data_IF_631476619784
#
_entry.id   IF_631476619784
#
_cell.length_a   1.000
_cell.length_b   1.000
_cell.length_c   1.000
_cell.angle_alpha   90.00
_cell.angle_beta   90.00
_cell.angle_gamma   90.00
#
_symmetry.space_group_name_H-M   'P 1'
#
loop_
_entity.id
_entity.type
_entity.pdbx_description
1 polymer ?
#
# COMPACT_ATOMS: atom_id res chain seq x y z
N UNK A 1 15.12 -9.52 11.29
CA UNK A 1 14.99 -8.45 11.83
C UNK A 1 13.87 -8.81 12.94
N UNK A 2 13.91 -8.67 14.51
CA UNK A 2 12.72 -8.56 15.45
C UNK A 2 12.27 -7.34 15.43
N UNK A 3 11.30 -6.82 15.65
CA UNK A 3 10.74 -5.60 15.82
C UNK A 3 10.63 -5.18 17.77
N UNK A 4 11.06 -4.55 18.63
CA UNK A 4 10.50 -4.29 19.95
C UNK A 4 9.25 -4.83 20.39
N UNK A 5 9.11 -5.20 21.41
CA UNK A 5 8.08 -5.30 21.96
C UNK A 5 6.77 -4.45 21.81
N UNK A 6 5.90 -4.75 21.77
CA UNK A 6 4.70 -3.65 21.75
C UNK A 6 4.28 -3.09 20.01
N UNK A 7 5.34 -3.56 19.04
CA UNK A 7 5.17 -3.10 17.76
C UNK A 7 4.88 -4.33 16.85
N UNK A 8 4.54 -4.05 15.45
CA UNK A 8 4.43 -4.82 14.44
C UNK A 8 5.15 -5.25 13.43
N UNK A 9 5.63 -5.88 13.15
CA UNK A 9 6.28 -5.95 12.19
C UNK A 9 5.55 -6.00 10.70
N UNK A 10 5.28 -4.62 10.03
CA UNK A 10 4.82 -4.05 8.99
C UNK A 10 4.97 -4.98 7.85
N UNK A 11 5.89 -5.78 7.24
CA UNK A 11 6.19 -6.78 6.57
C UNK A 11 5.24 -7.78 6.30
N UNK A 12 4.77 -8.43 7.95
CA UNK A 12 3.96 -9.32 8.17
C UNK A 12 2.55 -9.23 7.84
N UNK A 13 2.39 -8.32 7.75
CA UNK A 13 0.87 -7.63 7.28
C UNK A 13 0.63 -7.09 6.07
N UNK A 14 1.68 -6.55 5.20
CA UNK A 14 1.97 -6.36 4.29
C UNK A 14 2.03 -7.16 3.08
N UNK A 15 2.31 -8.29 3.01
CA UNK A 15 2.60 -9.38 2.28
C UNK A 15 1.91 -10.61 2.65
N UNK A 16 2.13 -11.53 1.79
CA UNK A 16 1.21 -12.61 1.40
C UNK A 16 2.39 -13.45 2.39
N UNK A 17 1.71 -14.75 3.42
CA UNK A 17 2.71 -15.48 4.30
C UNK A 17 3.05 -16.83 2.86
N UNK A 18 4.22 -17.23 3.35
CA UNK A 18 5.02 -18.16 2.30
C UNK A 18 4.25 -19.56 2.30
N UNK A 19 3.33 -19.65 3.39
CA UNK A 19 2.29 -20.92 3.31
C UNK A 19 0.83 -20.96 2.61
N UNK A 20 1.13 -19.41 2.07
CA UNK A 20 -0.25 -19.14 0.79
C UNK A 20 0.47 -18.90 -0.84
N UNK A 21 1.87 -18.43 0.01
CA UNK A 21 2.04 -17.99 -1.71
C UNK A 21 2.15 -19.05 -3.16
N UNK A 22 1.22 -20.16 -3.10
CA UNK A 22 0.66 -20.61 -4.03
C UNK A 22 -0.79 -20.18 -4.82
N UNK A 23 -1.38 -19.39 -3.57
CA UNK A 23 -3.05 -18.95 -3.12
C UNK A 23 -2.47 -16.92 -3.34
N UNK A 24 -3.33 -16.94 -3.86
CA UNK A 24 -3.15 -15.37 -4.46
C UNK A 24 -4.77 -14.53 -3.97
N UNK A 25 -4.93 -13.02 -2.65
CA UNK A 25 -5.76 -12.65 -2.65
C UNK A 25 -5.97 -11.96 -3.83
N UNK A 26 -7.61 -12.08 -3.96
CA UNK A 26 -8.41 -11.77 -5.16
C UNK A 26 -9.48 -11.12 -4.84
N UNK A 27 -9.79 -10.12 -5.31
CA UNK A 27 -11.75 -9.66 -5.36
C UNK A 27 -11.80 -8.90 -6.21
N UNK A 28 -12.94 -8.65 -6.98
CA UNK A 28 -13.62 -8.37 -7.43
C UNK A 28 -13.29 -7.62 -8.92
N UNK A 29 -13.33 -6.11 -9.19
CA UNK A 29 -12.66 -6.12 -10.20
C UNK A 29 -11.43 -5.61 -10.30
N UNK A 30 -10.52 -5.38 -9.51
CA UNK A 30 -8.75 -5.15 -8.82
C UNK A 30 -8.07 -6.24 -8.30
N UNK A 31 -7.90 -7.22 -8.67
CA UNK A 31 -7.03 -8.40 -8.11
C UNK A 31 -5.68 -8.13 -7.27
N UNK A 32 -5.63 -7.67 -6.62
CA UNK A 32 -3.98 -7.70 -6.21
C UNK A 32 -3.55 -9.03 -5.79
N UNK A 33 -2.15 -9.52 -6.49
CA UNK A 33 -1.63 -10.30 -6.36
C UNK A 33 -0.17 -10.18 -5.68
N UNK A 34 0.08 -11.14 -4.52
CA UNK A 34 1.80 -10.11 -3.38
C UNK A 34 2.52 -10.81 -3.55
N UNK A 35 3.53 -10.58 -4.32
CA UNK A 35 4.95 -11.58 -4.82
C UNK A 35 6.24 -10.49 -3.72
N UNK A 36 6.89 -11.47 -3.21
CA UNK A 36 8.04 -10.87 -3.06
C UNK A 36 9.09 -10.61 -4.00
N UNK A 37 9.85 -9.60 -4.46
CA UNK A 37 10.38 -9.40 -5.44
C UNK A 37 12.54 -9.82 -5.34
N UNK A 38 12.49 -10.22 -4.01
CA UNK A 38 13.48 -10.16 -3.52
C UNK A 38 14.24 -8.63 -3.16
N UNK A 39 15.78 -8.36 -2.44
CA UNK A 39 16.24 -7.17 -2.41
C UNK A 39 15.70 -6.57 -1.91
N UNK A 40 14.81 -6.68 -0.91
CA UNK A 40 14.12 -5.53 0.02
C UNK A 40 12.65 -4.91 -0.77
N UNK A 41 12.14 -5.33 -1.74
CA UNK A 41 11.00 -5.18 -2.61
C UNK A 41 10.18 -6.20 -2.45
N UNK A 42 8.87 -5.89 -2.38
CA UNK A 42 7.70 -6.30 -3.19
C UNK A 42 6.37 -5.79 -3.70
N UNK A 43 5.82 -6.56 -4.02
CA UNK A 43 5.03 -5.54 -5.51
C UNK A 43 3.64 -6.30 -4.72
N UNK A 44 2.26 -5.12 -4.82
CA UNK A 44 1.17 -5.54 -5.07
C UNK A 44 0.68 -5.46 -6.61
N UNK A 45 -0.08 -6.45 -7.15
CA UNK A 45 -0.15 -6.69 -8.92
C UNK A 45 -2.03 -6.68 -8.97
N UNK A 46 -2.38 -6.59 -9.93
CA UNK A 46 -3.80 -6.65 -10.85
C UNK A 46 -3.65 -8.00 -11.10
N UNK A 47 -4.50 -9.02 -10.65
CA UNK A 47 -4.88 -9.77 -11.64
C UNK A 47 -3.91 -11.74 -12.13
N UNK A 48 -4.18 -12.21 -12.40
CA UNK A 48 -3.68 -13.18 -12.97
C UNK A 48 -1.92 -13.03 -13.91
N UNK A 49 -2.57 -11.59 -14.52
CA UNK A 49 -1.37 -11.12 -15.96
C UNK A 49 0.00 -10.34 -15.63
N UNK A 50 0.08 -10.71 -13.95
CA UNK A 50 1.04 -10.23 -12.61
C UNK A 50 1.47 -8.26 -13.07
N UNK A 51 0.60 -7.54 -13.96
CA UNK A 51 0.54 -6.15 -14.04
C UNK A 51 0.58 -5.63 -12.33
N UNK A 52 1.96 -4.65 -11.99
CA UNK A 52 2.14 -4.38 -11.14
C UNK A 52 1.10 -2.68 -10.46
N UNK A 53 0.48 -2.72 -9.57
CA UNK A 53 0.01 -1.91 -9.17
C UNK A 53 0.65 -1.06 -7.99
N UNK A 54 1.42 -1.48 -7.22
CA UNK A 54 2.38 -0.62 -6.46
C UNK A 54 3.35 -1.66 -6.42
N UNK A 55 4.64 -1.38 -6.34
CA UNK A 55 6.06 -1.79 -5.47
C UNK A 55 6.81 -0.89 -4.65
N UNK A 56 6.89 -1.90 -3.71
CA UNK A 56 7.26 -1.24 -2.18
C UNK A 56 8.79 -1.78 -2.48
N UNK A 57 9.60 -0.61 -1.56
CA UNK A 57 11.12 -0.91 -1.22
C UNK A 57 10.57 -0.96 0.70
N UNK A 58 11.73 -1.70 0.64
CA UNK A 58 11.86 -2.34 2.44
C UNK A 58 13.43 -1.97 2.89
N UNK A 59 13.23 -1.35 4.45
CA UNK A 59 14.79 -1.33 4.65
C UNK A 59 14.46 -1.77 6.92
N UNK A 60 15.48 -1.82 7.12
CA UNK A 60 15.46 -1.74 8.74
C UNK A 60 14.43 -0.21 9.29
N UNK A 61 13.95 0.78 8.70
CA UNK A 61 13.63 1.88 9.45
C UNK A 61 11.53 1.61 8.84
N UNK A 62 11.57 1.24 7.46
CA UNK A 62 10.31 1.69 7.09
C UNK A 62 10.44 1.18 5.52
N UNK A 63 8.84 0.88 5.63
CA UNK A 63 8.18 0.48 4.20
C UNK A 63 7.98 1.65 3.58
N UNK A 64 8.31 1.67 1.72
CA UNK A 64 7.87 2.90 1.31
C UNK A 64 7.54 2.39 -0.24
N UNK A 65 6.73 3.45 -0.78
CA UNK A 65 6.36 3.21 -1.90
C UNK A 65 7.20 3.80 -2.77
N UNK A 66 7.88 2.85 -3.68
CA UNK A 66 8.79 3.00 -5.24
C UNK A 66 7.98 3.42 -5.99
N UNK A 67 7.24 2.59 -6.43
CA UNK A 67 6.86 2.67 -8.12
C UNK A 67 4.82 2.87 -7.78
N UNK A 68 4.11 3.45 -8.24
CA UNK A 68 2.60 3.43 -8.26
C UNK A 68 2.63 3.50 -9.88
N UNK A 69 1.30 2.68 -10.12
CA UNK A 69 0.88 2.96 -11.46
C UNK A 69 -0.14 4.18 -11.87
N UNK A 70 0.08 4.86 -13.00
CA UNK A 70 -0.91 5.81 -13.57
C UNK A 70 -2.02 5.20 -14.37
N UNK A 71 -1.84 4.29 -15.40
CA UNK A 71 -2.93 3.60 -16.17
C UNK A 71 -3.03 1.93 -15.81
N UNK A 72 -4.39 1.32 -15.29
CA UNK A 72 -4.62 -0.10 -14.96
C UNK A 72 -3.87 -0.64 -16.08
N UNK A 73 -4.40 -0.25 -17.30
CA UNK A 73 -4.58 -1.05 -18.50
C UNK A 73 -2.94 -1.32 -19.64
N UNK A 74 -2.46 -0.02 -18.78
CA UNK A 74 -0.82 0.17 -19.87
C UNK A 74 0.67 0.09 -18.55
N UNK A 75 1.71 -0.61 -18.47
CA UNK A 75 2.72 -1.08 -17.06
C UNK A 75 3.82 0.01 -17.47
N UNK A 76 3.65 0.96 -18.48
CA UNK A 76 4.59 1.77 -19.24
C UNK A 76 3.99 2.99 -18.54
N UNK A 77 2.98 3.09 -17.94
CA UNK A 77 2.89 4.49 -17.50
C UNK A 77 2.61 4.48 -15.76
N UNK A 78 3.38 5.23 -15.27
CA UNK A 78 3.97 5.01 -13.82
C UNK A 78 4.28 6.03 -13.29
N UNK A 79 4.23 6.39 -11.87
CA UNK A 79 4.85 7.54 -11.13
C UNK A 79 6.18 6.88 -10.37
N UNK A 80 7.20 7.00 -10.56
CA UNK A 80 8.92 6.28 -9.55
C UNK A 80 9.06 7.45 -8.39
N UNK A 81 9.06 7.20 -7.18
CA UNK A 81 9.30 7.88 -6.50
C UNK A 81 10.94 7.29 -6.26
N UNK A 82 12.03 8.50 -6.23
CA UNK A 82 13.39 8.44 -5.60
C UNK A 82 13.77 8.14 -4.38
N UNK A 83 14.76 6.93 -4.90
CA UNK A 83 15.39 6.04 -4.01
C UNK A 83 15.46 6.84 -2.64
N UNK A 84 16.58 8.22 -2.77
CA UNK A 84 16.55 8.45 -1.61
C UNK A 84 15.83 9.63 -0.73
N UNK A 85 14.40 9.96 -1.60
CA UNK A 85 13.29 10.86 -1.36
C UNK A 85 12.00 10.02 -1.26
N UNK A 86 12.32 8.85 -0.84
CA UNK A 86 11.36 7.48 -0.96
C UNK A 86 10.01 8.36 0.15
N UNK A 87 8.63 7.95 -0.51
CA UNK A 87 7.54 8.12 0.21
C UNK A 87 7.45 7.16 1.31
N UNK A 88 7.70 7.14 2.34
CA UNK A 88 7.32 5.98 3.68
C UNK A 88 5.86 5.78 3.71
N UNK A 89 5.45 5.06 3.55
CA UNK A 89 4.14 4.30 3.92
C UNK A 89 3.86 4.11 5.07
N UNK A 90 4.65 3.39 6.04
CA UNK A 90 4.55 2.59 7.45
C UNK A 90 5.58 2.47 7.86
N UNK A 91 6.08 2.57 8.90
CA UNK A 91 7.38 2.44 9.83
C UNK A 91 7.23 0.67 9.09
N UNK A 92 8.91 0.19 9.24
CA UNK A 92 9.04 -1.54 9.87
C UNK A 92 8.17 -1.67 10.76
N UNK A 93 8.63 -1.31 12.04
CA UNK A 93 8.33 -1.61 13.45
C UNK A 93 7.65 -0.76 13.82
N UNK A 94 5.95 -0.54 13.46
CA UNK A 94 4.58 0.11 13.47
C UNK A 94 4.54 0.01 14.72
N UNK A 95 4.14 1.06 15.67
CA UNK A 95 3.61 0.66 17.01
C UNK A 95 1.94 1.51 17.02
N UNK A 96 1.05 0.20 16.85
CA UNK A 96 0.01 0.27 16.65
C UNK A 96 -1.16 0.90 17.73
N UNK A 97 -2.23 1.27 17.79
CA UNK A 97 -3.39 1.82 19.05
C UNK A 97 -3.26 3.31 18.64
N UNK A 98 -3.87 3.95 19.89
CA UNK A 98 -4.38 5.13 19.35
C UNK A 98 -3.81 6.21 20.02
N UNK A 99 -3.05 7.07 19.83
CA UNK A 99 -2.72 7.16 18.46
C UNK A 99 -1.45 6.17 18.47
N UNK A 100 -1.37 5.82 16.89
CA UNK A 100 -0.33 4.93 16.82
C UNK A 100 0.70 5.53 16.02
N UNK A 101 1.80 4.68 15.17
CA UNK A 101 2.65 5.19 14.79
C UNK A 101 2.53 6.65 13.43
N UNK A 102 2.98 7.61 13.75
CA UNK A 102 2.48 8.79 12.58
C UNK A 102 4.27 9.12 11.95
N UNK A 103 3.73 9.41 10.73
CA UNK A 103 5.05 9.60 10.12
C UNK A 103 4.47 10.93 8.96
N UNK A 104 5.24 11.94 9.36
CA UNK A 104 4.98 13.32 8.35
C UNK A 104 5.90 13.15 6.76
N UNK A 105 5.28 13.14 6.30
CA UNK A 105 6.30 12.97 4.67
C UNK A 105 5.85 14.65 4.01
N UNK A 106 7.35 14.70 3.71
CA UNK A 106 7.35 16.45 3.82
C UNK A 106 7.13 16.26 2.38
N UNK A 107 7.29 17.24 1.07
CA UNK A 107 7.17 17.39 -0.30
C UNK A 107 8.34 16.18 -0.45
N UNK A 108 7.64 15.63 -1.79
CA UNK A 108 8.73 14.44 -2.47
C UNK A 108 8.52 14.57 -3.74
N UNK A 109 9.07 14.65 -4.51
CA UNK A 109 9.43 14.91 -6.07
C UNK A 109 9.58 13.27 -6.69
N UNK A 110 8.60 12.78 -7.73
CA UNK A 110 8.22 12.03 -8.41
C UNK A 110 8.39 12.36 -9.92
N UNK A 111 8.70 10.83 -10.41
CA UNK A 111 9.01 10.93 -11.98
C UNK A 111 7.56 10.39 -12.61
N UNK A 112 6.98 11.25 -13.47
CA UNK A 112 5.48 10.51 -14.23
C UNK A 112 5.97 10.04 -15.63
N UNK A 113 5.74 8.74 -15.78
CA UNK A 113 6.44 7.86 -17.43
C UNK A 113 4.92 8.24 -17.99
N UNK A 114 5.14 8.66 -19.04
CA UNK A 114 4.35 8.41 -20.00
C UNK A 114 4.55 7.09 -20.50
N UNK A 115 5.81 6.31 -20.97
CA UNK A 115 6.38 5.17 -21.05
C UNK A 115 7.70 4.96 -20.50
N UNK A 116 8.24 4.03 -21.13
CA UNK A 116 9.57 3.94 -20.23
C UNK A 116 10.36 4.28 -20.41
N UNK A 117 10.67 5.52 -21.20
CA UNK A 117 11.95 6.46 -21.45
C UNK A 117 11.29 7.69 -21.32
N UNK A 118 10.33 8.31 -21.68
CA UNK A 118 9.51 9.70 -21.19
C UNK A 118 9.16 10.09 -19.87
N UNK A 119 9.50 11.08 -19.00
CA UNK A 119 9.05 11.55 -17.73
C UNK A 119 9.09 12.92 -17.95
N UNK A 120 8.23 13.06 -16.90
CA UNK A 120 7.96 14.65 -16.37
C UNK A 120 7.98 14.42 -14.87
N UNK A 121 9.11 15.29 -14.34
CA UNK A 121 9.26 15.75 -12.71
C UNK A 121 7.82 16.07 -12.36
N UNK A 122 7.55 15.66 -11.40
CA UNK A 122 6.56 16.18 -10.48
C UNK A 122 6.32 16.42 -9.01
N UNK A 123 6.04 17.31 -8.34
CA UNK A 123 6.09 17.25 -6.55
C UNK A 123 4.57 16.52 -5.90
N UNK A 124 4.81 15.95 -5.26
CA UNK A 124 3.55 15.74 -4.18
C UNK A 124 3.82 16.26 -3.15
N UNK A 125 2.42 17.05 -2.83
CA UNK A 125 2.47 17.30 -1.19
C UNK A 125 2.36 16.95 -0.35
N UNK A 126 3.16 17.84 0.88
CA UNK A 126 2.47 16.78 2.26
C UNK A 126 1.66 15.82 2.41
N UNK A 127 1.58 14.90 3.25
CA UNK A 127 1.20 14.08 3.68
C UNK A 127 1.12 13.46 4.90
N UNK A 128 0.45 12.68 5.82
CA UNK A 128 1.01 12.06 7.27
C UNK A 128 -0.06 10.75 6.95
N UNK A 129 1.44 9.72 6.83
CA UNK A 129 0.97 8.23 7.58
C UNK A 129 0.87 8.35 8.93
N UNK A 130 -0.15 7.10 8.90
CA UNK A 130 -0.74 6.58 10.59
C UNK A 130 -1.22 5.20 10.36
N UNK A 131 -0.73 4.45 11.40
CA UNK A 131 -1.41 2.80 11.91
C UNK A 131 -2.02 2.98 12.56
N UNK A 132 -3.21 2.63 12.48
CA UNK A 132 -4.00 2.26 13.52
C UNK A 132 -4.40 0.94 13.58
N UNK A 133 -5.11 0.94 14.68
CA UNK A 133 -5.93 -0.86 15.47
C UNK A 133 -4.84 -1.45 16.17
N UNK A 134 -5.04 -2.72 16.70
CA UNK A 134 -5.25 -3.32 15.79
C UNK A 134 -6.98 -3.43 15.92
N UNK A 135 -7.94 -3.95 15.06
CA UNK A 135 -9.27 -3.93 14.82
C UNK A 135 -9.69 -5.37 14.14
N UNK A 136 -11.12 -5.60 14.91
CA UNK A 136 -11.68 -6.70 13.98
C UNK A 136 -12.54 -7.02 12.92
N UNK A 137 -12.48 -7.29 11.87
CA UNK A 137 -13.47 -6.88 10.98
C UNK A 137 -13.67 -8.41 10.38
N UNK A 138 -15.10 -8.11 9.75
CA UNK A 138 -15.65 -9.29 8.97
C UNK A 138 -15.88 -9.17 7.53
N UNK A 139 -15.09 -9.64 6.27
CA UNK A 139 -14.98 -9.19 4.97
C UNK A 139 -15.72 -10.45 4.06
N UNK A 140 -16.03 -11.56 4.40
CA UNK A 140 -16.69 -12.57 4.12
C UNK A 140 -15.61 -13.46 3.33
N UNK A 141 -16.44 -14.12 2.59
CA UNK A 141 -14.99 -14.85 1.31
C UNK A 141 -14.52 -15.74 2.04
N UNK A 142 -13.30 -16.29 1.47
CA UNK A 142 -12.57 -17.40 2.41
C UNK A 142 -11.14 -17.09 3.41
N UNK A 143 -11.94 -15.17 3.82
CA UNK A 143 -10.98 -14.95 4.87
C UNK A 143 -11.82 -15.47 6.12
N UNK A 144 -11.29 -15.34 7.37
CA UNK A 144 -11.76 -15.19 8.56
C UNK A 144 -12.60 -14.37 9.41
N UNK A 145 -14.08 -15.24 10.00
CA UNK A 145 -14.77 -14.07 9.89
C UNK A 145 -14.47 -13.24 11.11
N UNK A 146 -13.72 -13.24 11.76
CA UNK A 146 -13.27 -12.51 13.14
C UNK A 146 -11.76 -12.12 12.36
N UNK A 147 -11.33 -11.08 11.35
CA UNK A 147 -10.23 -10.73 10.98
C UNK A 147 -9.19 -9.69 11.95
N UNK A 148 -7.99 -10.08 12.35
CA UNK A 148 -7.29 -8.74 12.80
C UNK A 148 -7.09 -8.15 11.59
N UNK A 149 -6.99 -6.97 12.15
CA UNK A 149 -6.58 -5.85 11.18
C UNK A 149 -5.36 -4.46 11.56
N UNK A 150 -4.58 -4.23 10.76
CA UNK A 150 -4.14 -2.76 11.34
C UNK A 150 -4.88 -1.92 10.13
N UNK A 151 -4.75 -0.63 10.35
CA UNK A 151 -4.97 0.28 9.28
C UNK A 151 -4.07 0.84 8.83
N UNK A 152 -3.08 0.97 7.61
CA UNK A 152 -2.26 2.26 7.29
C UNK A 152 -3.43 2.97 6.46
N UNK A 153 -3.27 4.37 6.94
CA UNK A 153 -3.88 5.35 6.97
C UNK A 153 -3.03 6.48 5.91
N UNK A 154 -3.16 7.00 4.98
CA UNK A 154 -2.42 7.93 4.36
C UNK A 154 -3.40 9.02 3.58
N UNK A 155 -2.82 10.06 4.29
CA UNK A 155 -3.25 11.56 3.77
C UNK A 155 -2.35 11.87 3.14
N UNK A 156 -3.01 12.90 2.01
CA UNK A 156 -2.01 13.49 1.24
C UNK A 156 -2.62 14.70 0.19
N UNK A 157 -2.18 15.57 0.06
CA UNK A 157 -2.43 16.94 -0.53
C UNK A 157 -2.73 18.02 0.41
N UNK A 158 -1.56 18.01 1.57
CA UNK A 158 -1.83 18.37 3.07
C UNK A 158 -1.21 20.21 2.34
N UNK A 159 -1.88 20.57 3.39
CA UNK A 159 -1.07 21.99 3.79
C UNK A 159 0.16 22.02 4.27
N UNK A 160 0.74 23.35 4.81
CA UNK A 160 2.05 23.26 4.69
C UNK A 160 2.32 23.19 6.55
N UNK A 161 1.54 23.14 7.29
CA UNK A 161 1.21 22.79 8.69
C UNK A 161 0.88 21.46 8.82
N UNK A 162 0.24 20.26 7.98
CA UNK A 162 -0.08 19.43 7.98
C UNK A 162 -1.72 18.96 8.56
N UNK A 163 -2.29 20.28 9.05
CA UNK A 163 -3.68 20.44 9.84
C UNK A 163 -5.08 20.00 8.55
N UNK A 164 -4.94 20.55 7.55
CA UNK A 164 -5.91 19.68 6.48
C UNK A 164 -4.95 19.38 5.49
N UNK A 165 -5.87 18.08 5.34
CA UNK A 165 -5.58 17.07 3.75
C UNK A 165 -6.89 16.72 2.98
N UNK A 166 -6.37 16.99 1.80
CA UNK A 166 -7.79 16.99 0.65
C UNK A 166 -7.79 15.35 0.58
N UNK A 167 -6.98 14.22 0.71
CA UNK A 167 -7.53 13.21 -0.12
C UNK A 167 -6.85 11.96 1.44
N UNK A 168 -7.34 10.75 1.40
CA UNK A 168 -7.01 9.95 2.45
C UNK A 168 -6.86 8.31 1.72
N UNK A 169 -6.18 7.50 2.08
CA UNK A 169 -6.41 6.18 1.44
C UNK A 169 -6.21 4.81 2.80
N UNK A 170 -7.25 4.50 3.30
CA UNK A 170 -7.08 3.42 4.07
C UNK A 170 -6.56 1.90 3.67
N UNK A 171 -5.47 1.48 4.01
CA UNK A 171 -5.35 0.14 3.71
C UNK A 171 -5.53 -0.81 5.05
N UNK A 172 -6.20 -1.49 5.14
CA UNK A 172 -6.71 -2.64 6.25
C UNK A 172 -5.73 -4.01 5.52
N UNK A 173 -4.89 -4.24 6.72
CA UNK A 173 -3.85 -5.22 6.56
C UNK A 173 -3.83 -6.31 7.47
N UNK A 174 -3.97 -7.28 7.13
CA UNK A 174 -4.27 -8.43 7.95
C UNK A 174 -3.00 -9.53 8.04
N UNK A 175 -2.67 -10.05 9.48
CA UNK A 175 -1.18 -10.51 8.92
C UNK A 175 -1.65 -11.99 8.56
N UNK A 176 -0.17 -12.35 7.52
CA UNK A 176 -0.89 -14.06 6.67
C UNK A 176 -1.22 -13.28 5.02
N UNK A 177 -2.09 -12.46 5.29
CA UNK A 177 -3.05 -12.00 4.23
C UNK A 177 -2.65 -10.73 3.58
N UNK A 178 -1.96 -10.30 4.06
CA UNK A 178 -1.43 -8.67 3.39
C UNK A 178 -2.67 -7.59 3.61
N UNK A 179 -2.73 -7.02 2.13
CA UNK A 179 -4.18 -6.25 2.23
C UNK A 179 -5.44 -6.58 1.83
N UNK A 180 -6.20 -6.34 2.55
CA UNK A 180 -7.52 -7.07 2.38
C UNK A 180 -8.74 -6.18 2.37
N UNK A 181 -8.63 -4.70 2.82
CA UNK A 181 -9.90 -3.99 1.72
C UNK A 181 -8.52 -2.68 1.56
N UNK A 182 -9.30 -1.79 0.66
CA UNK A 182 -8.70 -0.64 0.80
C UNK A 182 -9.93 0.60 0.64
N UNK A 183 -9.44 1.52 0.86
CA UNK A 183 -10.95 2.42 0.96
C UNK A 183 -10.37 4.05 0.96
N UNK A 184 -10.58 4.36 -0.62
CA UNK A 184 -10.27 5.68 -0.49
C UNK A 184 -11.28 7.30 -0.60
N UNK A 185 -11.19 8.41 0.21
CA UNK A 185 -11.64 9.60 0.68
C UNK A 185 -11.18 10.63 0.39
N UNK A 186 -12.09 11.55 0.05
CA UNK A 186 -11.90 12.77 -0.07
C UNK A 186 -12.07 13.69 0.97
N UNK A 187 -11.64 14.83 0.93
CA UNK A 187 -12.31 16.02 1.60
C UNK A 187 -13.35 16.75 1.27
N UNK A 188 -14.47 16.91 1.65
CA UNK A 188 -16.06 17.54 1.26
C UNK A 188 -16.31 18.48 2.25
N UNK A 189 -16.64 19.09 2.53
CA UNK A 189 -17.79 19.94 3.59
C UNK A 189 -17.03 19.85 4.80
N UNK A 190 -15.12 19.69 5.11
CA UNK A 190 -14.81 19.66 6.35
C UNK A 190 -14.69 18.63 6.66
N UNK A 191 -15.34 17.42 6.22
CA UNK A 191 -15.33 15.48 6.03
C UNK A 191 -14.93 14.70 5.35
N UNK A 192 -14.17 13.73 5.93
CA UNK A 192 -13.80 13.02 4.73
C UNK A 192 -14.73 12.12 4.34
N UNK A 193 -15.56 11.71 2.62
CA UNK A 193 -16.42 11.23 2.59
C UNK A 193 -15.89 9.78 1.88
N UNK A 194 -16.50 8.86 1.67
CA UNK A 194 -16.15 7.87 1.14
C UNK A 194 -16.26 7.83 -0.40
N UNK A 195 -15.64 7.47 -1.29
CA UNK A 195 -15.52 7.76 -2.85
C UNK A 195 -15.23 6.42 -3.40
N UNK A 196 -14.48 5.45 -2.87
CA UNK A 196 -13.81 3.80 -3.49
C UNK A 196 -14.03 3.08 -1.94
N UNK A 197 -14.45 2.05 -2.31
CA UNK A 197 -13.65 0.58 -1.59
C UNK A 197 -13.75 -0.51 -2.75
N UNK A 198 -12.59 -0.94 -2.02
CA UNK A 198 -12.29 -2.94 -2.59
C UNK A 198 -12.03 -3.66 -1.24
N UNK A 199 -12.67 -4.66 -1.35
CA UNK A 199 -12.76 -5.73 -0.45
C UNK A 199 -11.80 -6.88 -1.03
N UNK A 200 -10.69 -7.28 -0.54
CA UNK A 200 -9.95 -8.57 -1.00
C UNK A 200 -10.24 -9.65 -0.01
N UNK A 201 -10.93 -10.72 0.00
CA UNK A 201 -11.75 -11.24 0.45
C UNK A 201 -11.10 -12.52 0.01
N UNK A 202 -11.04 -13.28 -1.17
CA UNK A 202 -10.78 -15.06 -1.89
C UNK A 202 -9.21 -15.23 -2.64
N UNK A 203 -9.27 -16.13 -2.20
CA UNK A 203 -7.87 -16.74 -2.68
C UNK A 203 -7.96 -17.39 -3.92
N UNK A 204 -7.00 -17.04 -4.72
CA UNK A 204 -7.25 -18.19 -6.30
C UNK A 204 -5.52 -18.43 -6.25
N UNK A 205 -5.52 -19.41 -6.65
CA UNK A 205 -4.13 -20.40 -7.39
C UNK A 205 -3.96 -19.52 -8.43
N UNK A 206 -2.60 -20.10 -8.56
CA UNK A 206 -1.93 -18.94 -9.33
C UNK A 206 -1.42 -17.56 -9.47
N UNK A 207 -0.92 -17.20 -10.83
CA UNK A 207 -0.01 -15.92 -10.57
C UNK A 207 1.23 -16.35 -11.48
N UNK A 208 1.40 -15.01 -12.32
CA UNK A 208 3.11 -14.80 -13.12
C UNK A 208 3.66 -14.12 -11.88
N UNK A 209 5.00 -13.73 -12.28
CA UNK A 209 6.22 -12.76 -11.84
C UNK A 209 5.72 -11.37 -12.45
N UNK A 210 5.06 -10.59 -12.20
CA UNK A 210 5.02 -8.92 -13.03
C UNK A 210 6.06 -8.87 -13.99
N UNK A 211 5.47 -9.36 -15.63
CA UNK A 211 6.34 -8.88 -16.29
C UNK A 211 6.17 -6.95 -16.17
N UNK A 212 7.07 -6.73 -15.83
CA UNK A 212 7.55 -4.80 -15.96
C UNK A 212 8.01 -4.63 -16.62
N UNK A 213 8.12 -3.84 -17.68
CA UNK A 213 9.01 -4.02 -18.59
C UNK A 213 10.33 -2.97 -18.63
N UNK A 214 10.02 -2.03 -17.58
CA UNK A 214 10.87 -0.57 -17.19
C UNK A 214 11.52 -0.80 -16.15
N UNK A 215 11.49 -1.60 -15.64
CA UNK A 215 12.22 -2.44 -14.56
C UNK A 215 12.71 -3.96 -14.04
#
# INVERSE_FOLDING_TARGET
MSCPSGTYDMLDWMTLDSSLRGNYHMSGSANPLYTNMGSGKFYWSKGANGTPWDIQLFDNKYIYLWITELNWNDPHTFKKFAKNTNMPLVPRCAKAGFPGSVIKVPDTSYQTYSDCSHYITQNLKQGINQVWGPYYISLGGQLPSNLKVLVASYRYNCDINYATCNDKEEYYLAQKYGLVQWVHYSLKNGAFQMQQKTVFNQLASGGTKPNFPCF
#
